data_IF_694364998324
#
_entry.id   IF_694364998324
#
_cell.length_a   1.000
_cell.length_b   1.000
_cell.length_c   1.000
_cell.angle_alpha   90.00
_cell.angle_beta   90.00
_cell.angle_gamma   90.00
#
_symmetry.space_group_name_H-M   'P 1'
#
loop_
_entity.id
_entity.type
_entity.pdbx_description
1 polymer ?
#
# COMPACT_ATOMS: atom_id res chain seq x y z
N UNK A 1 -12.83 -13.35 17.24
CA UNK A 1 -12.14 -12.27 17.76
C UNK A 1 -11.76 -12.08 18.61
N UNK A 2 -10.59 -12.76 19.20
CA UNK A 2 -10.71 -12.16 20.60
C UNK A 2 -9.70 -11.02 20.10
N UNK A 3 -10.33 -10.12 21.94
CA UNK A 3 -9.74 -8.62 21.50
C UNK A 3 -8.35 -8.89 22.19
N UNK A 4 -6.78 -8.66 21.85
CA UNK A 4 -6.03 -8.67 22.22
C UNK A 4 -6.02 -7.61 23.44
N UNK A 5 -5.41 -7.94 24.53
CA UNK A 5 -5.35 -7.46 26.16
C UNK A 5 -3.57 -6.89 25.93
N UNK A 6 -3.72 -5.44 25.79
CA UNK A 6 -2.26 -4.70 25.81
C UNK A 6 -0.87 -5.32 26.82
N UNK A 7 -1.51 -5.78 28.12
CA UNK A 7 -0.53 -5.90 29.01
C UNK A 7 -0.88 -7.45 29.91
N UNK A 8 -0.83 -8.70 28.85
CA UNK A 8 -1.73 -9.48 29.60
C UNK A 8 -1.27 -10.26 30.98
N UNK A 9 0.09 -10.46 31.40
CA UNK A 9 0.76 -10.39 32.67
C UNK A 9 0.47 -9.42 33.86
N UNK A 10 0.42 -8.37 33.52
CA UNK A 10 0.24 -6.94 34.30
C UNK A 10 -1.19 -7.10 34.69
N UNK A 11 -2.28 -7.59 33.51
CA UNK A 11 -3.36 -7.61 34.00
C UNK A 11 -4.21 -8.46 34.70
N UNK A 12 -3.38 -9.96 34.80
CA UNK A 12 -3.35 -11.15 35.41
C UNK A 12 -3.07 -10.95 36.44
N UNK A 13 -2.05 -10.40 37.17
CA UNK A 13 -1.33 -9.84 38.49
C UNK A 13 -2.99 -8.82 39.19
N UNK A 14 -2.95 -7.87 38.33
CA UNK A 14 -4.33 -7.73 39.30
C UNK A 14 -5.37 -7.79 39.09
N UNK A 15 -5.58 -9.15 38.34
CA UNK A 15 -6.75 -9.74 38.39
C UNK A 15 -6.81 -10.96 39.51
N UNK A 16 -5.91 -11.14 39.99
CA UNK A 16 -5.62 -12.51 40.72
C UNK A 16 -5.75 -11.30 42.50
N UNK A 17 -4.87 -10.36 42.03
CA UNK A 17 -4.74 -9.43 43.54
C UNK A 17 -6.12 -8.66 44.15
N UNK A 18 -6.84 -8.45 42.79
CA UNK A 18 -8.46 -7.68 43.46
C UNK A 18 -9.44 -8.00 43.51
N UNK A 19 -9.74 -9.75 42.83
CA UNK A 19 -10.80 -10.16 42.75
C UNK A 19 -11.43 -11.70 43.16
N UNK A 20 -12.17 -12.12 42.71
CA UNK A 20 -12.18 -13.23 43.56
C UNK A 20 -12.68 -14.13 42.21
N UNK A 21 -12.02 -14.29 41.38
CA UNK A 21 -12.08 -15.23 40.14
C UNK A 21 -11.51 -15.94 39.81
N UNK A 22 -11.60 -17.58 39.34
CA UNK A 22 -10.94 -18.46 39.00
C UNK A 22 -9.52 -18.21 38.56
N UNK A 23 -8.48 -19.06 38.79
CA UNK A 23 -7.22 -18.86 37.78
C UNK A 23 -7.68 -19.04 36.12
N UNK A 24 -8.58 -20.36 35.80
CA UNK A 24 -9.10 -20.30 34.23
C UNK A 24 -9.59 -18.98 33.84
N UNK A 25 -10.89 -18.53 34.76
CA UNK A 25 -11.30 -17.29 33.81
C UNK A 25 -10.59 -16.18 33.55
N UNK A 26 -9.43 -16.02 34.32
CA UNK A 26 -8.40 -14.77 34.46
C UNK A 26 -7.42 -15.27 33.29
N UNK A 27 -7.15 -16.72 32.96
CA UNK A 27 -6.68 -17.54 31.85
C UNK A 27 -7.14 -16.83 30.82
N UNK A 28 -8.26 -17.53 30.63
CA UNK A 28 -9.22 -17.30 29.20
C UNK A 28 -9.00 -15.95 28.64
N UNK A 29 -9.36 -14.52 29.59
CA UNK A 29 -9.26 -13.56 29.80
C UNK A 29 -7.95 -12.84 28.96
N UNK A 30 -6.99 -13.32 29.62
CA UNK A 30 -5.78 -12.91 29.67
C UNK A 30 -5.26 -13.45 28.34
N UNK A 31 -5.50 -14.37 27.95
CA UNK A 31 -4.49 -15.34 26.86
C UNK A 31 -3.65 -15.96 27.76
N UNK A 32 -3.70 -16.58 28.92
CA UNK A 32 -2.01 -17.06 29.43
C UNK A 32 -3.13 -18.45 29.67
N UNK A 33 -1.46 -19.39 30.24
CA UNK A 33 -1.90 -20.90 30.40
C UNK A 33 -2.15 -20.72 32.21
N UNK A 34 -3.40 -21.18 32.54
CA UNK A 34 -3.59 -21.35 33.80
C UNK A 34 -2.47 -21.63 35.11
N UNK A 35 -1.45 -22.21 34.54
CA UNK A 35 -0.26 -22.91 35.12
C UNK A 35 0.14 -21.16 35.39
N UNK A 36 0.27 -20.67 34.55
CA UNK A 36 1.16 -19.23 34.49
C UNK A 36 0.28 -18.25 35.51
N UNK A 37 -1.03 -17.93 35.23
CA UNK A 37 -1.62 -17.47 36.50
C UNK A 37 -1.51 -18.02 37.79
N UNK A 38 -1.47 -19.04 37.89
CA UNK A 38 -1.05 -19.72 39.19
C UNK A 38 -0.07 -19.11 39.96
N UNK A 39 1.25 -19.45 38.63
CA UNK A 39 2.36 -18.86 39.30
C UNK A 39 2.53 -17.60 39.92
N UNK A 40 1.87 -16.79 39.30
CA UNK A 40 1.68 -15.36 39.66
C UNK A 40 0.94 -15.34 40.69
N UNK A 41 0.19 -15.80 41.15
CA UNK A 41 -0.83 -15.93 42.57
C UNK A 41 0.03 -16.65 43.59
N UNK A 42 1.08 -17.75 43.16
CA UNK A 42 2.32 -18.12 43.74
C UNK A 42 3.39 -17.12 44.51
N UNK A 43 3.38 -15.93 43.78
CA UNK A 43 4.44 -15.07 43.46
C UNK A 43 5.62 -15.77 42.99
N UNK A 44 5.38 -16.82 42.12
CA UNK A 44 7.03 -17.40 41.32
C UNK A 44 7.34 -16.26 40.07
N UNK A 45 6.08 -15.74 39.34
CA UNK A 45 6.21 -15.53 38.47
C UNK A 45 6.02 -13.90 38.19
N UNK A 46 6.27 -13.03 37.51
CA UNK A 46 5.97 -11.85 37.54
C UNK A 46 6.30 -10.59 38.74
N UNK A 47 6.86 -11.16 39.42
CA UNK A 47 7.15 -10.60 40.73
C UNK A 47 7.66 -9.04 40.83
N UNK A 48 7.96 -8.38 39.99
CA UNK A 48 8.50 -7.15 39.72
C UNK A 48 7.53 -6.37 39.06
N UNK A 49 6.73 -7.07 38.38
CA UNK A 49 5.25 -6.32 37.40
C UNK A 49 4.00 -6.27 38.28
N UNK A 50 4.40 -4.62 38.37
CA UNK A 50 2.84 -3.52 38.82
C UNK A 50 2.04 -4.17 38.21
N UNK A 51 0.69 -4.58 38.93
CA UNK A 51 -0.97 -4.64 38.31
C UNK A 51 -0.93 -3.88 37.42
N UNK A 52 -2.15 -4.01 36.35
CA UNK A 52 -2.50 -2.86 35.51
C UNK A 52 -4.20 -3.28 36.07
N UNK A 53 -4.91 -1.90 35.75
CA UNK A 53 -6.20 -2.39 36.01
C UNK A 53 -6.99 -1.98 34.63
N UNK A 54 -7.91 -3.69 34.29
CA UNK A 54 -8.30 -3.38 32.66
C UNK A 54 -9.44 -2.92 33.22
N UNK A 55 -10.25 -2.41 34.04
CA UNK A 55 -11.09 -1.45 33.83
C UNK A 55 -10.86 0.13 33.82
N UNK A 56 -9.92 0.28 34.26
CA UNK A 56 -9.32 1.82 34.25
C UNK A 56 -8.36 1.64 32.87
N UNK A 57 -8.39 0.49 32.50
CA UNK A 57 -7.71 0.62 30.69
C UNK A 57 -8.68 0.47 30.19
N UNK A 58 -9.84 0.39 30.10
CA UNK A 58 -11.17 0.26 29.50
C UNK A 58 -11.30 -0.73 28.48
N UNK A 59 -10.67 -2.34 29.43
CA UNK A 59 -10.57 -3.84 28.57
C UNK A 59 -11.75 -4.01 29.24
N UNK A 60 -12.36 -3.78 30.61
CA UNK A 60 -13.06 -4.23 30.86
C UNK A 60 -14.27 -3.66 31.81
N UNK A 61 -15.47 -3.89 31.69
CA UNK A 61 -16.53 -3.00 32.50
C UNK A 61 -16.71 -3.54 34.22
N UNK A 62 -17.38 -3.22 34.93
CA UNK A 62 -17.47 -3.35 36.45
C UNK A 62 -18.61 -4.24 36.15
N UNK A 63 -19.49 -4.07 36.00
CA UNK A 63 -20.86 -5.30 35.15
C UNK A 63 -20.29 -6.60 34.94
N UNK A 64 -19.34 -6.67 34.04
CA UNK A 64 -18.70 -7.82 33.08
C UNK A 64 -18.44 -8.84 34.44
N UNK A 65 -17.28 -7.74 35.12
CA UNK A 65 -16.37 -8.33 36.17
C UNK A 65 -17.00 -8.41 37.56
N UNK A 66 -18.58 -8.06 37.74
CA UNK A 66 -18.84 -8.32 38.47
C UNK A 66 -20.07 -9.52 38.43
N UNK A 67 -20.49 -10.02 37.05
CA UNK A 67 -21.10 -10.92 36.31
C UNK A 67 -19.80 -12.50 36.45
N UNK A 68 -18.68 -11.74 36.47
CA UNK A 68 -17.64 -13.31 36.72
C UNK A 68 -17.30 -13.83 37.71
N UNK A 69 -17.17 -12.86 38.93
CA UNK A 69 -17.33 -13.29 39.85
C UNK A 69 -18.27 -14.29 40.34
N UNK A 70 -19.51 -13.41 40.22
CA UNK A 70 -20.67 -14.43 40.87
C UNK A 70 -21.05 -15.53 40.19
N UNK A 71 -20.24 -16.20 38.73
CA UNK A 71 -20.45 -17.56 38.19
C UNK A 71 -18.76 -17.80 38.03
N UNK A 72 -18.17 -19.13 38.43
CA UNK A 72 -16.73 -19.54 38.07
C UNK A 72 -16.58 -19.95 36.46
N UNK A 73 -18.28 -20.19 35.98
CA UNK A 73 -18.35 -20.79 34.53
C UNK A 73 -18.07 -19.56 33.75
N UNK A 74 -18.36 -18.13 34.33
CA UNK A 74 -18.40 -17.28 33.65
C UNK A 74 -17.42 -16.68 32.37
N UNK A 75 -17.13 -16.71 31.15
CA UNK A 75 -16.14 -16.53 30.19
C UNK A 75 -16.03 -14.36 29.99
N UNK A 76 -15.43 -13.35 30.59
CA UNK A 76 -15.47 -12.28 30.01
C UNK A 76 -14.78 -11.87 29.05
N UNK A 77 -16.15 -11.05 28.28
CA UNK A 77 -15.50 -10.74 27.20
C UNK A 77 -14.87 -9.60 27.37
N UNK A 78 -13.59 -9.21 26.38
CA UNK A 78 -13.24 -7.93 26.60
C UNK A 78 -13.56 -6.71 25.71
N UNK A 79 -13.76 -5.78 25.99
CA UNK A 79 -14.35 -4.45 25.79
C UNK A 79 -13.06 -3.59 24.88
N UNK A 80 -13.41 -3.65 23.32
CA UNK A 80 -12.32 -2.62 22.79
C UNK A 80 -11.90 -1.94 23.24
N UNK A 81 -10.66 -1.47 23.53
CA UNK A 81 -10.15 -0.17 24.19
C UNK A 81 -10.62 1.27 23.78
N UNK A 82 -11.30 2.07 23.94
CA UNK A 82 -10.84 3.38 23.07
C UNK A 82 -9.70 4.04 22.56
N UNK A 83 -8.67 3.34 23.36
CA UNK A 83 -7.59 4.06 22.76
C UNK A 83 -6.55 3.09 22.03
N UNK A 84 -7.13 1.86 21.40
CA UNK A 84 -6.75 1.10 20.31
C UNK A 84 -7.23 2.05 19.13
N UNK A 85 -8.09 2.27 19.38
CA UNK A 85 -8.89 3.34 18.15
C UNK A 85 -8.27 5.02 17.61
N UNK A 86 -7.30 5.46 18.76
CA UNK A 86 -6.53 6.28 18.51
C UNK A 86 -5.18 5.84 17.81
N UNK A 87 -4.64 4.84 17.60
CA UNK A 87 -3.41 4.29 17.17
C UNK A 87 -3.70 4.11 15.85
N UNK A 88 -4.65 5.38 15.12
CA UNK A 88 -4.51 5.55 13.99
C UNK A 88 -3.06 5.63 13.42
N UNK A 89 -2.80 4.54 11.92
CA UNK A 89 -1.59 4.96 11.76
C UNK A 89 -0.99 5.98 11.27
N UNK A 90 -0.29 6.36 11.63
CA UNK A 90 0.65 8.02 11.62
C UNK A 90 1.05 7.89 10.25
N UNK A 91 0.01 9.35 9.80
CA UNK A 91 0.13 9.90 8.13
C UNK A 91 1.56 10.16 7.54
N UNK A 92 2.10 9.31 6.77
CA UNK A 92 2.85 8.73 6.15
C UNK A 92 3.70 10.62 5.41
N UNK A 93 4.79 10.93 6.19
CA UNK A 93 5.18 12.11 6.63
C UNK A 93 5.65 12.50 4.89
N UNK A 94 5.30 13.46 4.43
CA UNK A 94 6.20 13.63 2.93
C UNK A 94 7.51 13.25 3.39
N UNK A 95 7.84 12.66 1.94
CA UNK A 95 9.10 12.40 1.59
C UNK A 95 10.04 13.41 1.33
N UNK A 96 11.18 13.75 2.25
CA UNK A 96 12.04 14.54 1.73
C UNK A 96 12.54 14.15 0.34
N UNK A 97 12.44 15.19 -0.50
CA UNK A 97 13.31 14.94 -1.71
C UNK A 97 14.83 15.92 -1.70
N UNK A 98 15.58 15.19 -1.89
CA UNK A 98 17.05 16.07 -1.63
C UNK A 98 17.69 17.00 -3.07
N UNK A 99 18.09 17.77 -2.24
CA UNK A 99 18.23 19.29 -3.59
C UNK A 99 18.85 19.10 -4.69
N UNK A 100 20.09 17.86 -4.86
CA UNK A 100 19.97 17.55 -6.40
C UNK A 100 19.28 16.98 -7.25
N UNK A 101 18.01 16.40 -6.93
CA UNK A 101 17.19 15.57 -7.01
C UNK A 101 15.89 16.99 -7.54
N UNK A 102 15.76 18.06 -6.95
CA UNK A 102 14.90 18.87 -7.38
C UNK A 102 15.12 19.59 -8.82
N UNK A 103 16.04 19.40 -9.95
CA UNK A 103 16.29 20.17 -10.53
C UNK A 103 14.98 19.45 -11.96
N UNK A 104 15.66 18.24 -11.27
CA UNK A 104 14.56 16.96 -12.01
C UNK A 104 13.10 17.12 -12.31
N UNK A 105 12.72 17.63 -11.76
CA UNK A 105 11.39 18.27 -10.89
C UNK A 105 10.15 18.44 -12.18
N UNK A 106 10.62 19.91 -12.93
CA UNK A 106 9.98 20.04 -14.07
C UNK A 106 9.89 19.39 -14.92
N UNK A 107 10.75 18.30 -15.15
CA UNK A 107 10.99 17.22 -16.03
C UNK A 107 9.84 16.04 -15.88
N UNK A 108 9.52 15.63 -14.34
CA UNK A 108 8.94 14.83 -14.29
C UNK A 108 7.20 15.24 -13.87
N UNK A 109 6.91 16.99 -13.92
CA UNK A 109 5.64 17.61 -14.30
C UNK A 109 5.25 17.21 -16.03
N UNK A 110 5.94 17.50 -16.49
CA UNK A 110 6.17 17.92 -18.00
C UNK A 110 5.57 16.93 -18.50
N UNK A 111 6.35 15.34 -17.70
CA UNK A 111 6.08 14.04 -18.14
C UNK A 111 4.41 13.59 -17.64
N UNK A 112 4.62 13.98 -16.50
CA UNK A 112 2.57 13.88 -16.15
C UNK A 112 1.36 14.69 -16.98
N UNK A 113 1.92 16.20 -17.25
CA UNK A 113 1.09 17.02 -18.04
C UNK A 113 0.53 16.64 -19.67
N UNK A 114 1.95 15.74 -20.00
CA UNK A 114 1.74 14.71 -21.17
C UNK A 114 1.09 13.77 -22.03
N UNK A 115 1.48 12.71 -20.23
CA UNK A 115 0.80 11.56 -20.85
C UNK A 115 -0.36 10.68 -19.57
N UNK A 116 -0.23 12.14 -18.44
CA UNK A 116 -1.40 12.06 -17.84
C UNK A 116 -2.47 13.21 -17.64
N UNK A 117 -2.84 13.70 -18.72
CA UNK A 117 -3.54 14.72 -18.57
C UNK A 117 -4.44 14.61 -17.34
N UNK A 118 -4.99 13.21 -16.79
CA UNK A 118 -6.11 13.25 -15.73
C UNK A 118 -5.77 13.33 -14.61
N UNK A 119 -4.72 13.35 -14.05
CA UNK A 119 -4.07 14.02 -12.81
C UNK A 119 -4.14 15.18 -12.17
N UNK A 120 -4.95 14.93 -11.62
CA UNK A 120 -5.22 16.19 -10.77
C UNK A 120 -3.77 17.20 -10.24
N UNK A 121 -3.64 18.16 -10.40
CA UNK A 121 -2.14 19.47 -9.50
C UNK A 121 -2.20 19.14 -8.22
N UNK A 122 -3.17 18.85 -7.64
CA UNK A 122 -2.88 18.48 -6.42
C UNK A 122 -2.67 16.96 -5.96
N UNK A 123 -2.72 16.40 -6.78
CA UNK A 123 -1.83 14.85 -6.85
C UNK A 123 -0.33 15.33 -7.26
N UNK A 124 -0.42 16.03 -8.07
CA UNK A 124 1.23 15.81 -8.82
C UNK A 124 2.14 16.83 -7.24
N UNK A 125 1.37 17.99 -7.04
CA UNK A 125 1.88 18.53 -5.98
C UNK A 125 2.51 17.66 -4.83
N UNK A 126 1.53 16.62 -4.29
CA UNK A 126 1.86 15.76 -3.08
C UNK A 126 2.71 15.14 -3.75
N UNK A 127 2.76 14.08 -4.77
CA UNK A 127 3.60 13.04 -5.27
C UNK A 127 4.76 13.49 -5.68
N UNK A 128 4.96 14.86 -5.85
CA UNK A 128 6.42 15.20 -6.50
C UNK A 128 6.74 16.29 -5.89
N UNK A 129 6.13 16.40 -4.38
CA UNK A 129 6.79 17.56 -2.98
C UNK A 129 6.52 18.85 -4.09
N UNK A 130 5.70 19.25 -4.48
CA UNK A 130 6.36 20.58 -5.37
C UNK A 130 4.97 21.45 -5.42
N UNK A 131 5.35 22.80 -5.41
CA UNK A 131 3.34 23.61 -5.53
C UNK A 131 2.87 23.68 -6.83
N UNK A 132 1.75 23.93 -6.77
CA UNK A 132 0.92 24.47 -7.62
C UNK A 132 1.27 25.64 -8.67
N UNK A 133 2.14 26.45 -8.30
CA UNK A 133 2.40 27.69 -8.88
C UNK A 133 3.69 27.12 -9.96
N UNK A 134 4.53 26.46 -9.42
CA UNK A 134 5.07 25.63 -10.09
C UNK A 134 4.76 24.22 -11.24
N UNK A 135 3.74 24.14 -11.27
CA UNK A 135 3.26 23.34 -12.02
C UNK A 135 2.50 24.16 -13.30
N UNK A 136 1.84 25.26 -12.91
CA UNK A 136 1.26 25.96 -13.63
C UNK A 136 2.87 26.87 -14.63
N UNK A 137 3.84 26.90 -13.49
CA UNK A 137 4.92 27.45 -14.44
C UNK A 137 5.53 26.32 -15.69
N UNK A 138 5.60 25.63 -15.28
CA UNK A 138 6.07 24.34 -16.12
C UNK A 138 4.85 23.78 -17.40
N UNK A 139 3.45 24.31 -16.94
CA UNK A 139 2.28 24.03 -18.22
C UNK A 139 2.36 25.12 -19.44
N UNK A 140 2.94 26.55 -18.25
CA UNK A 140 2.53 27.98 -19.27
C UNK A 140 3.69 28.19 -19.96
N UNK A 141 4.71 27.19 -19.61
CA UNK A 141 6.53 27.42 -20.31
C UNK A 141 7.49 28.96 -19.78
N UNK A 142 6.64 29.49 -18.69
CA UNK A 142 7.35 30.18 -17.77
C UNK A 142 7.95 29.73 -17.00
N UNK A 143 8.52 28.84 -16.44
CA UNK A 143 9.54 28.22 -16.01
C UNK A 143 11.04 28.93 -16.24
N UNK A 144 11.58 28.76 -15.67
CA UNK A 144 13.56 29.90 -16.34
C UNK A 144 13.82 28.70 -16.47
N UNK A 145 13.40 27.38 -16.33
CA UNK A 145 14.35 26.42 -17.16
C UNK A 145 13.77 25.62 -18.28
N UNK A 146 12.60 26.76 -18.92
CA UNK A 146 11.48 26.06 -19.52
C UNK A 146 11.98 25.17 -20.97
N UNK A 147 13.13 25.90 -21.81
CA UNK A 147 13.63 25.69 -22.55
C UNK A 147 14.62 23.94 -22.95
N UNK A 148 15.08 23.51 -21.43
CA UNK A 148 15.19 22.52 -21.31
C UNK A 148 14.93 21.58 -20.56
N UNK A 149 13.41 21.40 -19.99
CA UNK A 149 12.28 20.51 -19.64
C UNK A 149 12.06 19.37 -21.04
N UNK A 150 12.58 18.30 -20.25
CA UNK A 150 12.25 17.16 -20.86
C UNK A 150 11.31 16.55 -20.11
N UNK A 151 10.11 16.02 -20.74
CA UNK A 151 9.16 14.87 -19.80
C UNK A 151 9.70 13.81 -20.07
N UNK A 152 10.14 13.02 -18.35
CA UNK A 152 10.65 12.01 -18.22
C UNK A 152 10.47 11.65 -16.86
N UNK A 153 10.15 10.30 -16.95
CA UNK A 153 9.17 9.11 -16.18
C UNK A 153 10.05 9.70 -14.54
N UNK A 154 8.32 9.66 -13.78
CA UNK A 154 9.14 10.74 -12.18
C UNK A 154 9.46 9.14 -12.02
N UNK A 155 9.62 7.59 -12.04
CA UNK A 155 10.26 6.87 -11.56
C UNK A 155 10.90 6.33 -11.79
N UNK A 156 11.81 6.61 -12.82
CA UNK A 156 13.35 6.48 -13.59
C UNK A 156 14.07 7.90 -12.65
N UNK A 157 13.56 9.02 -12.73
CA UNK A 157 13.95 10.10 -11.91
C UNK A 157 14.33 9.79 -10.20
N UNK A 158 13.54 8.98 -9.55
CA UNK A 158 13.49 8.83 -8.16
C UNK A 158 12.56 9.64 -7.14
N UNK A 159 11.71 9.81 -8.07
CA UNK A 159 11.16 11.08 -7.38
C UNK A 159 10.04 10.04 -6.87
N UNK A 160 9.33 9.10 -7.65
CA UNK A 160 8.45 8.34 -7.44
C UNK A 160 8.23 6.62 -7.07
N UNK A 161 7.60 6.09 -6.34
CA UNK A 161 7.56 4.60 -6.50
C UNK A 161 6.86 4.12 -7.62
N UNK A 162 6.93 2.71 -8.16
CA UNK A 162 6.32 2.79 -8.87
C UNK A 162 4.76 2.40 -8.92
N UNK A 163 4.66 1.88 -7.49
CA UNK A 163 3.36 1.55 -6.81
C UNK A 163 2.37 3.03 -6.79
N UNK A 164 3.34 3.73 -6.30
CA UNK A 164 2.79 5.27 -5.94
C UNK A 164 1.90 5.63 -7.29
N UNK A 165 2.90 5.61 -8.76
CA UNK A 165 2.55 5.91 -10.22
C UNK A 165 0.90 5.34 -10.36
N UNK A 166 1.59 4.11 -10.33
CA UNK A 166 0.14 3.11 -10.60
C UNK A 166 -0.76 3.64 -9.83
N UNK A 167 -1.14 3.78 -8.66
CA UNK A 167 -1.72 3.84 -7.72
C UNK A 167 -2.67 5.56 -8.05
N UNK A 168 -1.87 6.69 -8.62
CA UNK A 168 -1.88 7.74 -8.60
C UNK A 168 -2.67 7.98 -10.24
N UNK A 169 -2.62 7.17 -11.30
CA UNK A 169 -2.68 6.86 -12.12
C UNK A 169 -4.18 6.46 -12.27
N UNK A 170 -4.25 5.21 -11.52
CA UNK A 170 -5.61 4.32 -11.70
C UNK A 170 -6.67 5.51 -10.81
N UNK A 171 -6.56 6.34 -9.62
CA UNK A 171 -7.64 6.59 -9.34
C UNK A 171 -7.93 7.72 -9.73
N UNK A 172 -6.96 8.58 -10.63
CA UNK A 172 -7.19 9.80 -11.38
C UNK A 172 -7.82 9.26 -12.71
N UNK A 173 -7.50 8.07 -13.33
CA UNK A 173 -8.49 7.09 -14.62
C UNK A 173 -9.97 6.85 -13.85
N UNK A 174 -10.30 6.33 -12.82
CA UNK A 174 -11.52 6.03 -12.14
C UNK A 174 -12.23 7.51 -11.83
N UNK A 175 -11.88 8.53 -11.70
CA UNK A 175 -12.30 10.14 -11.10
C UNK A 175 -12.48 10.48 -12.62
N UNK A 176 -11.90 10.35 -13.48
CA UNK A 176 -12.34 10.89 -14.97
C UNK A 176 -13.13 10.19 -15.79
N UNK A 177 -13.43 8.78 -15.42
CA UNK A 177 -14.51 7.59 -16.09
C UNK A 177 -15.87 8.04 -14.93
N UNK A 178 -16.04 8.57 -14.21
CA UNK A 178 -16.93 8.54 -13.30
C UNK A 178 -17.61 10.32 -13.66
N UNK A 179 -16.48 10.82 -14.02
CA UNK A 179 -16.70 12.48 -14.10
C UNK A 179 -17.06 12.25 -15.51
N UNK A 180 -17.00 12.06 -16.22
CA UNK A 180 -17.12 11.50 -18.04
C UNK A 180 -18.78 10.96 -18.30
N UNK A 181 -18.98 9.82 -17.53
CA UNK A 181 -19.87 9.46 -16.99
C UNK A 181 -20.97 9.98 -16.96
N UNK A 182 -20.85 11.12 -15.59
CA UNK A 182 -21.86 11.72 -15.44
C UNK A 182 -22.05 13.19 -16.16
N UNK A 183 -21.17 13.56 -16.92
CA UNK A 183 -21.54 14.48 -17.99
C UNK A 183 -21.95 13.62 -18.97
N UNK A 184 -22.00 12.53 -19.71
CA UNK A 184 -22.62 12.18 -20.75
C UNK A 184 -22.08 12.04 -21.87
N UNK A 185 -20.08 12.28 -21.78
CA UNK A 185 -19.40 12.25 -22.29
C UNK A 185 -18.90 10.73 -23.00
N UNK A 186 -19.83 9.80 -23.92
CA UNK A 186 -19.64 8.85 -24.38
C UNK A 186 -18.00 8.76 -25.75
N UNK A 187 -17.08 9.40 -25.17
CA UNK A 187 -15.84 8.94 -26.32
C UNK A 187 -14.38 9.43 -25.74
N UNK A 188 -13.66 8.12 -25.20
CA UNK A 188 -12.25 8.72 -24.94
C UNK A 188 -11.31 9.18 -26.38
N UNK A 189 -11.43 10.83 -26.52
CA UNK A 189 -10.45 11.16 -27.20
C UNK A 189 -8.67 10.36 -27.20
N UNK A 190 -8.45 9.48 -27.89
CA UNK A 190 -7.38 8.99 -28.15
C UNK A 190 -7.14 7.48 -28.76
N UNK A 191 -6.33 7.02 -29.69
CA UNK A 191 -6.24 5.69 -29.95
C UNK A 191 -6.04 4.86 -28.89
N UNK A 192 -7.06 4.36 -28.13
CA UNK A 192 -7.23 3.41 -27.43
C UNK A 192 -6.58 2.13 -28.01
N UNK A 193 -5.74 1.45 -27.13
CA UNK A 193 -5.51 -0.17 -27.70
C UNK A 193 -6.97 -1.13 -26.87
N UNK A 194 -7.14 -2.09 -28.19
CA UNK A 194 -8.82 -2.83 -28.06
C UNK A 194 -8.27 -3.72 -26.32
N UNK A 195 -8.97 -3.46 -26.08
CA UNK A 195 -9.06 -4.48 -24.89
C UNK A 195 -8.26 -6.32 -25.11
N UNK A 196 -7.33 -6.63 -24.21
CA UNK A 196 -6.85 -7.82 -24.42
C UNK A 196 -7.66 -9.16 -24.52
N UNK A 197 -9.16 -8.99 -24.45
CA UNK A 197 -10.02 -9.39 -25.00
C UNK A 197 -10.35 -9.87 -26.30
N UNK A 198 -9.93 -8.58 -27.30
CA UNK A 198 -10.01 -8.64 -28.34
C UNK A 198 -9.33 -8.63 -29.16
N UNK A 199 -8.09 -8.91 -28.77
CA UNK A 199 -6.72 -9.76 -29.46
C UNK A 199 -6.98 -10.80 -29.93
N UNK A 200 -7.32 -11.28 -30.92
CA UNK A 200 -8.11 -12.74 -31.31
C UNK A 200 -6.44 -13.55 -31.48
N UNK A 201 -6.70 -14.57 -30.15
CA UNK A 201 -5.39 -15.20 -30.86
C UNK A 201 -4.86 -15.51 -32.52
N UNK A 202 -3.66 -15.41 -32.20
CA UNK A 202 -2.84 -15.78 -33.77
C UNK A 202 -3.22 -17.22 -33.80
N UNK A 203 -4.39 -17.58 -34.90
CA UNK A 203 -4.46 -18.81 -35.48
C UNK A 203 -2.92 -19.20 -36.34
N UNK A 204 -2.31 -20.75 -36.18
CA UNK A 204 -1.65 -20.52 -37.06
C UNK A 204 -1.89 -21.46 -38.21
N UNK A 205 -2.08 -20.50 -39.47
CA UNK A 205 -2.41 -21.24 -40.76
C UNK A 205 -1.18 -22.03 -41.04
N UNK A 206 -0.95 -23.66 -40.67
CA UNK A 206 0.25 -24.26 -41.69
C UNK A 206 -0.82 -24.82 -42.64
N UNK A 207 -1.37 -24.23 -44.21
CA UNK A 207 -1.38 -25.30 -45.07
C UNK A 207 -0.38 -25.16 -46.47
N UNK A 208 0.41 -26.30 -46.53
CA UNK A 208 1.30 -26.36 -47.22
C UNK A 208 0.29 -26.71 -48.90
N UNK A 209 1.08 -25.95 -49.76
CA UNK A 209 0.91 -26.36 -51.50
C UNK A 209 1.77 -26.03 -51.98
N UNK A 210 2.63 -26.58 -53.20
CA UNK A 210 3.58 -26.30 -54.07
C UNK A 210 3.68 -25.52 -55.33
N UNK A 211 5.22 -25.68 -55.61
CA UNK A 211 5.41 -25.41 -57.12
C UNK A 211 5.34 -23.27 -57.26
N UNK A 212 6.59 -22.86 -57.47
CA UNK A 212 6.84 -22.45 -58.46
C UNK A 212 8.61 -21.99 -58.29
N UNK A 213 9.36 -22.74 -58.97
CA UNK A 213 10.86 -22.78 -59.27
C UNK A 213 11.18 -21.71 -60.18
N UNK A 214 12.43 -20.67 -59.05
CA UNK A 214 13.05 -19.95 -60.18
C UNK A 214 14.52 -19.07 -58.67
N UNK A 215 15.45 -19.08 -58.61
CA UNK A 215 16.64 -19.43 -58.97
C UNK A 215 17.83 -18.91 -58.17
N UNK A 216 18.59 -19.84 -57.25
CA UNK A 216 19.38 -19.03 -55.92
C UNK A 216 20.76 -18.69 -57.07
N UNK A 217 21.03 -17.60 -57.18
CA UNK A 217 22.71 -17.76 -57.67
C UNK A 217 23.75 -18.37 -56.46
N UNK A 218 24.83 -19.48 -57.19
CA UNK A 218 25.48 -20.03 -55.89
C UNK A 218 26.44 -19.23 -55.64
N UNK A 219 26.55 -18.89 -54.17
CA UNK A 219 28.27 -18.34 -53.58
C UNK A 219 28.83 -19.67 -53.37
N UNK A 220 29.80 -19.86 -54.73
CA UNK A 220 31.00 -20.46 -54.90
C UNK A 220 31.69 -19.78 -53.81
N UNK A 221 31.94 -20.40 -52.37
CA UNK A 221 33.43 -20.24 -51.29
C UNK A 221 34.06 -21.19 -51.99
N UNK A 222 35.36 -20.61 -52.59
CA UNK A 222 37.06 -21.52 -52.65
C UNK A 222 37.73 -20.51 -52.69
N UNK A 223 38.88 -20.60 -51.74
CA UNK A 223 39.78 -20.99 -51.57
C UNK A 223 40.83 -20.17 -52.37
N UNK A 224 41.80 -19.60 -51.69
CA UNK A 224 43.43 -19.85 -51.64
C UNK A 224 43.87 -19.86 -52.85
N UNK A 225 45.03 -19.10 -53.06
CA UNK A 225 46.49 -19.27 -54.02
C UNK A 225 47.18 -18.40 -54.29
N UNK A 226 47.61 -16.97 -54.20
CA UNK A 226 49.10 -17.04 -54.32
C UNK A 226 49.89 -16.48 -55.81
N UNK A 227 50.38 -15.72 -55.76
CA UNK A 227 51.42 -15.15 -56.47
C UNK A 227 51.31 -15.03 -58.34
N UNK A 228 51.90 -13.43 -58.56
CA UNK A 228 52.59 -13.16 -59.10
C UNK A 228 53.07 -11.94 -59.53
#
# INVERSE_FOLDING_TARGET
>A
MTTDILMPKATAVWLVDNTSLTFEQIADFCGLHPLEVKGIADGEVARDIRGADPIANGQLSREELDAAQNNPAYRMKAQKSRHAELLKPVKKAPRYTPVSRRQDRPDAIAWFLRNHPEVPDSQLARILGTTKATIDQVRNRTHWNSANIKPVDPVTLGLATQLELDAVVRKAADKKAKDDARRGVTEPEGPTLRPASEAGAYEDEVAVGDDDIHDEPAFDDEAEHAED
#
